data_IF_707335282306
#
_entry.id   IF_707335282306
#
_cell.length_a   1.000
_cell.length_b   1.000
_cell.length_c   1.000
_cell.angle_alpha   90.00
_cell.angle_beta   90.00
_cell.angle_gamma   90.00
#
_symmetry.space_group_name_H-M   'P 1'
#
loop_
_entity.id
_entity.type
_entity.pdbx_description
1 polymer ?
#
# COMPACT_ATOMS: atom_id res chain seq x y z
N UNK A 1 -2.74 -22.35 -18.52
CA UNK A 1 -3.12 -22.89 -16.97
C UNK A 1 -2.12 -21.03 -16.07
N UNK A 2 -3.29 -20.12 -16.04
CA UNK A 2 -2.68 -19.65 -14.93
C UNK A 2 -1.53 -19.47 -14.50
N UNK A 3 -0.41 -18.84 -14.22
CA UNK A 3 0.39 -19.04 -13.37
C UNK A 3 0.20 -18.39 -12.35
N UNK A 4 0.72 -18.78 -11.04
CA UNK A 4 -0.14 -18.92 -9.59
C UNK A 4 1.17 -16.95 -9.12
N UNK A 5 0.92 -16.08 -9.47
CA UNK A 5 1.25 -14.91 -8.34
C UNK A 5 1.47 -15.37 -7.49
N UNK A 6 2.96 -14.73 -6.83
CA UNK A 6 3.35 -14.45 -5.45
C UNK A 6 2.77 -13.64 -4.67
N UNK A 7 2.11 -13.79 -3.47
CA UNK A 7 1.19 -12.42 -2.97
C UNK A 7 2.35 -12.21 -1.92
N UNK A 8 2.78 -10.69 -1.94
CA UNK A 8 3.96 -9.88 -1.07
C UNK A 8 2.76 -8.83 -0.06
N UNK A 9 3.66 -8.69 1.21
CA UNK A 9 2.82 -7.99 1.87
C UNK A 9 4.05 -6.69 1.90
N UNK A 10 3.41 -5.48 1.27
CA UNK A 10 4.40 -4.63 1.52
C UNK A 10 4.60 -3.28 2.43
N UNK A 11 5.03 -3.24 3.31
CA UNK A 11 5.20 -2.70 4.26
C UNK A 11 5.51 -0.94 3.94
N UNK A 12 4.57 0.27 4.28
CA UNK A 12 5.03 1.46 3.92
C UNK A 12 4.62 2.33 5.09
N UNK A 13 5.75 2.46 5.56
CA UNK A 13 5.84 4.13 6.63
C UNK A 13 5.52 5.16 6.19
N UNK A 14 4.27 5.93 6.41
CA UNK A 14 4.76 7.41 6.11
C UNK A 14 4.45 7.86 4.61
N UNK A 15 4.34 6.75 4.13
CA UNK A 15 4.83 6.62 2.36
C UNK A 15 3.69 6.39 1.75
N UNK A 16 3.79 5.29 0.65
CA UNK A 16 2.51 4.91 -0.35
C UNK A 16 1.69 4.15 0.30
N UNK A 17 0.02 4.43 0.02
CA UNK A 17 -0.24 5.29 -1.07
C UNK A 17 -0.64 6.65 -0.20
N UNK A 18 -0.84 6.98 0.87
CA UNK A 18 -1.31 7.79 1.16
C UNK A 18 -0.01 9.42 1.59
N UNK A 19 1.24 8.86 1.41
CA UNK A 19 1.94 10.50 1.34
C UNK A 19 2.54 10.54 0.04
N UNK A 20 3.33 11.36 -0.44
CA UNK A 20 4.14 12.17 -1.63
C UNK A 20 5.56 11.50 -1.68
N UNK A 21 6.38 11.33 -2.22
CA UNK A 21 7.88 11.77 -2.31
C UNK A 21 8.42 10.86 -3.17
N UNK A 22 10.02 10.93 -3.34
CA UNK A 22 10.65 9.79 -3.62
C UNK A 22 10.35 7.90 -3.03
N UNK A 23 10.56 7.67 -2.32
CA UNK A 23 10.05 6.43 -1.57
C UNK A 23 8.58 6.06 -2.39
N UNK A 24 7.80 6.86 -2.46
CA UNK A 24 6.32 6.65 -2.36
C UNK A 24 6.18 6.72 -3.97
N UNK A 25 7.12 7.32 -4.48
CA UNK A 25 6.89 7.00 -6.04
C UNK A 25 7.26 5.84 -6.77
N UNK A 26 8.59 5.53 -5.65
CA UNK A 26 9.14 4.35 -6.16
C UNK A 26 8.31 3.41 -6.15
N UNK A 27 7.93 3.24 -4.53
CA UNK A 27 6.88 2.01 -4.33
C UNK A 27 5.56 2.08 -5.29
N UNK A 28 5.07 3.17 -6.02
CA UNK A 28 3.84 2.80 -6.73
C UNK A 28 4.59 2.29 -8.65
N UNK A 29 5.70 2.65 -8.70
CA UNK A 29 6.32 2.40 -9.91
C UNK A 29 6.58 0.77 -10.04
N UNK A 30 7.38 0.31 -8.58
CA UNK A 30 7.43 -1.22 -8.19
C UNK A 30 6.20 -1.83 -8.47
N UNK A 31 4.62 -1.09 -7.88
CA UNK A 31 4.00 -1.97 -7.95
C UNK A 31 3.36 -1.96 -9.55
N UNK A 32 3.07 -0.96 -10.35
CA UNK A 32 2.88 -0.82 -11.56
C UNK A 32 3.65 -1.70 -12.30
N UNK A 33 4.94 -1.88 -12.79
CA UNK A 33 5.42 -2.32 -13.43
C UNK A 33 5.76 -3.86 -12.77
N UNK A 34 5.78 -4.47 -12.13
CA UNK A 34 5.37 -5.75 -11.64
C UNK A 34 4.08 -6.33 -11.39
N UNK A 35 3.04 -5.56 -12.02
CA UNK A 35 1.57 -6.05 -12.11
C UNK A 35 1.06 -7.67 -13.15
N UNK A 36 2.41 -7.82 -14.05
CA UNK A 36 1.63 -9.14 -14.40
C UNK A 36 2.55 -10.36 -13.60
N UNK A 37 3.30 -9.70 -12.81
CA UNK A 37 4.11 -11.12 -12.01
C UNK A 37 3.75 -11.42 -10.37
N UNK A 38 3.69 -10.03 -10.03
CA UNK A 38 3.34 -10.50 -8.85
C UNK A 38 2.03 -9.62 -7.57
N UNK A 39 1.34 -9.92 -7.03
CA UNK A 39 0.04 -9.38 -6.39
C UNK A 39 0.45 -8.91 -5.33
N UNK A 40 0.03 -7.45 -4.55
CA UNK A 40 0.33 -7.15 -3.52
C UNK A 40 -0.65 -6.81 -2.29
N UNK A 41 -0.58 -6.61 -0.87
CA UNK A 41 -1.04 -6.22 0.42
C UNK A 41 -0.13 -4.89 0.63
N UNK A 42 -1.14 -4.01 0.69
CA UNK A 42 -0.46 -2.55 1.31
C UNK A 42 -0.36 -3.01 2.81
N UNK A 43 1.08 -2.84 3.70
CA UNK A 43 0.40 -2.33 4.74
C UNK A 43 0.94 -0.88 5.17
N UNK A 44 -0.20 0.04 5.18
CA UNK A 44 0.07 1.55 4.99
C UNK A 44 0.01 1.96 6.44
N UNK A 45 1.41 2.31 7.36
CA UNK A 45 1.64 2.63 8.38
C UNK A 45 1.60 4.40 8.31
N UNK A 46 0.76 5.01 9.38
CA UNK A 46 0.61 6.80 8.81
C UNK A 46 0.39 7.15 9.99
N UNK A 47 0.34 8.48 10.26
CA UNK A 47 0.36 9.29 11.17
C UNK A 47 -1.42 9.26 11.48
N UNK A 48 -2.39 10.10 10.59
CA UNK A 48 -3.86 10.19 11.31
C UNK A 48 -4.67 8.74 10.51
N UNK A 49 -5.75 8.89 10.60
CA UNK A 49 -6.77 7.95 10.71
C UNK A 49 -7.62 8.00 9.71
N UNK A 50 -7.39 9.88 8.80
CA UNK A 50 -8.26 10.52 7.93
C UNK A 50 -7.48 10.69 6.80
N UNK A 51 -6.60 9.43 5.91
CA UNK A 51 -5.88 9.69 4.68
C UNK A 51 -6.75 9.32 3.87
N UNK A 52 -5.90 10.38 2.85
CA UNK A 52 -6.46 9.94 0.99
C UNK A 52 -5.36 9.61 -0.06
N UNK A 53 -5.66 8.36 -0.54
CA UNK A 53 -4.50 7.46 -1.65
C UNK A 53 -4.19 9.07 -2.50
N UNK A 54 -3.05 9.06 -2.64
CA UNK A 54 -2.42 9.71 -2.95
C UNK A 54 -2.50 9.33 -4.97
N UNK A 55 -2.15 8.22 -4.84
CA UNK A 55 -1.94 7.10 -6.18
C UNK A 55 -3.06 6.70 -6.70
N UNK A 56 -2.99 6.62 -7.74
CA UNK A 56 -4.09 5.52 -8.62
C UNK A 56 -3.75 4.50 -8.30
N UNK A 57 -3.96 3.55 -7.69
CA UNK A 57 -3.31 2.00 -7.65
C UNK A 57 -3.64 1.13 -8.52
N UNK A 58 -2.67 0.14 -9.03
CA UNK A 58 -2.29 -0.93 -9.86
C UNK A 58 -3.62 -1.94 -9.64
N UNK A 59 -3.53 -2.37 -10.85
CA UNK A 59 -4.97 -3.54 -10.21
C UNK A 59 -4.39 -4.72 -9.40
N UNK A 60 -3.00 -4.79 -9.71
CA UNK A 60 -2.44 -6.19 -8.33
C UNK A 60 -1.92 -5.61 -7.08
N UNK A 61 -2.60 -4.59 -6.77
CA UNK A 61 -2.58 -3.89 -5.56
C UNK A 61 -4.08 -4.44 -4.99
N UNK A 62 -4.23 -5.79 -4.63
CA UNK A 62 -5.10 -6.46 -4.12
C UNK A 62 -6.16 -6.04 -2.66
N UNK A 63 -5.14 -5.69 -1.70
CA UNK A 63 -5.56 -5.19 -0.54
C UNK A 63 -5.02 -4.04 -0.14
N UNK A 64 -5.76 -3.27 1.17
CA UNK A 64 -4.80 -2.22 1.75
C UNK A 64 -4.91 -2.13 3.16
N UNK A 65 -4.54 -2.73 4.11
CA UNK A 65 -3.88 -2.95 5.53
C UNK A 65 -3.74 -1.19 6.27
N UNK A 66 -5.07 -0.82 6.45
CA UNK A 66 -4.27 0.69 7.03
C UNK A 66 -4.26 0.97 8.07
N UNK A 67 -2.88 1.45 8.85
CA UNK A 67 -2.65 1.08 10.40
C UNK A 67 -2.40 2.37 10.48
N UNK A 68 -2.83 3.76 11.39
CA UNK A 68 -3.00 4.82 11.81
C UNK A 68 -2.82 4.84 13.16
N UNK A 69 -1.33 5.52 13.37
CA UNK A 69 -0.42 5.52 14.86
C UNK A 69 -0.69 6.60 16.44
N UNK A 70 -1.85 7.02 15.06
CA UNK A 70 -2.78 8.20 16.25
C UNK A 70 -4.12 8.72 16.07
N UNK A 71 -5.05 8.93 17.05
CA UNK A 71 -6.37 8.94 16.63
C UNK A 71 -7.53 7.80 16.80
N UNK A 72 -6.75 6.35 16.86
CA UNK A 72 -7.63 5.23 17.01
C UNK A 72 -7.97 5.37 18.67
N UNK A 73 -9.31 5.32 18.68
CA UNK A 73 -10.03 4.68 19.71
C UNK A 73 -9.48 3.50 20.09
N UNK A 74 -9.15 3.24 21.90
CA UNK A 74 -8.96 1.66 22.33
C UNK A 74 -10.26 0.50 22.32
N UNK A 75 -9.87 0.00 21.38
CA UNK A 75 -11.05 -1.54 21.47
C UNK A 75 -11.82 -1.42 22.82
N UNK A 76 -13.24 -1.04 22.98
CA UNK A 76 -14.11 -1.27 24.43
C UNK A 76 -13.41 -3.09 24.73
#
# INVERSE_FOLDING_TARGET
MDEVKPVVLFETEGSYPYSGGGVSTWAHILCTELQEEVDFHLMAITGNPFVEPRYKLPKNVTDIIHIPLWGVEEPV
#
